data_IF_116936217612
#
_entry.id   IF_116936217612
#
_cell.length_a   1.000
_cell.length_b   1.000
_cell.length_c   1.000
_cell.angle_alpha   90.00
_cell.angle_beta   90.00
_cell.angle_gamma   90.00
#
_symmetry.space_group_name_H-M   'P 1'
#
loop_
_entity.id
_entity.type
_entity.pdbx_description
1 polymer ?
#
# COMPACT_ATOMS: atom_id res chain seq x y z
N UNK A 1 -6.96 19.31 -23.06
CA UNK A 1 -7.84 20.29 -22.48
C UNK A 1 -7.90 20.77 -21.17
N UNK A 2 -7.56 19.71 -19.95
CA UNK A 2 -7.42 20.31 -18.71
C UNK A 2 -6.11 20.99 -18.05
N UNK A 3 -5.20 20.74 -19.13
CA UNK A 3 -4.00 22.07 -18.67
C UNK A 3 -4.55 23.42 -19.44
N UNK A 4 -5.23 23.42 -20.27
CA UNK A 4 -5.42 24.79 -20.99
C UNK A 4 -6.23 25.39 -19.84
N UNK A 5 -7.38 24.92 -18.87
CA UNK A 5 -8.00 25.41 -18.70
C UNK A 5 -7.86 25.93 -17.39
N UNK A 6 -6.18 24.88 -16.36
CA UNK A 6 -5.82 25.18 -15.47
C UNK A 6 -4.57 26.49 -15.93
N UNK A 7 -4.45 27.03 -17.20
CA UNK A 7 -3.76 27.86 -17.42
C UNK A 7 -4.64 29.26 -17.64
N UNK A 8 -6.18 29.10 -18.06
CA UNK A 8 -6.98 30.02 -18.01
C UNK A 8 -7.29 30.68 -16.61
N UNK A 9 -7.14 29.84 -15.97
CA UNK A 9 -7.59 29.76 -14.47
C UNK A 9 -6.57 30.74 -13.70
N UNK A 10 -5.17 30.10 -13.91
CA UNK A 10 -4.02 30.89 -13.27
C UNK A 10 -4.54 32.70 -13.73
N UNK A 11 -4.58 32.63 -15.00
CA UNK A 11 -4.34 34.04 -15.35
C UNK A 11 -6.19 34.91 -15.48
N UNK A 12 -7.30 34.16 -15.06
CA UNK A 12 -8.21 34.47 -14.47
C UNK A 12 -8.08 34.94 -12.86
N UNK A 13 -7.41 34.21 -12.53
CA UNK A 13 -7.33 34.69 -11.19
C UNK A 13 -6.54 35.52 -10.48
N UNK A 14 -5.41 35.75 -11.47
CA UNK A 14 -4.44 37.01 -11.14
C UNK A 14 -5.16 38.33 -11.42
N UNK A 15 -6.20 37.92 -12.58
CA UNK A 15 -7.25 39.34 -13.06
C UNK A 15 -7.89 39.75 -11.78
N UNK A 16 -8.68 38.36 -11.44
CA UNK A 16 -10.10 38.59 -10.67
C UNK A 16 -9.11 39.05 -9.29
N UNK A 17 -7.91 38.46 -8.53
CA UNK A 17 -7.85 38.43 -7.50
C UNK A 17 -6.85 40.35 -7.57
N UNK A 18 -6.66 41.19 -8.67
CA UNK A 18 -6.47 42.77 -8.61
C UNK A 18 -7.82 43.45 -8.56
N UNK A 19 -8.98 43.18 -9.28
CA UNK A 19 -9.92 43.81 -8.78
C UNK A 19 -10.74 43.28 -7.92
N UNK A 20 -10.26 42.68 -6.85
CA UNK A 20 -11.45 42.52 -5.41
C UNK A 20 -11.02 43.89 -4.62
N UNK A 21 -9.67 44.37 -4.85
CA UNK A 21 -8.98 45.23 -3.71
C UNK A 21 -10.04 46.58 -4.46
N UNK A 22 -10.95 46.68 -5.44
CA UNK A 22 -11.79 47.88 -6.29
C UNK A 22 -12.76 48.25 -5.44
N UNK A 23 -13.63 46.58 -5.27
CA UNK A 23 -14.84 47.17 -5.61
C UNK A 23 -15.45 46.73 -4.35
N UNK A 24 -16.71 47.87 -4.19
CA UNK A 24 -17.66 47.82 -2.72
C UNK A 24 -18.44 46.72 -2.93
N UNK A 25 -19.02 46.46 -1.78
CA UNK A 25 -19.33 45.26 -0.68
C UNK A 25 -20.41 44.77 -0.87
N UNK A 26 -21.40 44.92 -2.16
CA UNK A 26 -22.44 44.80 -2.65
C UNK A 26 -22.82 43.64 -3.53
N UNK A 27 -21.55 42.83 -4.26
CA UNK A 27 -21.90 42.20 -5.68
C UNK A 27 -21.80 40.78 -4.59
N UNK A 28 -21.61 40.31 -3.42
CA UNK A 28 -21.18 39.21 -2.98
C UNK A 28 -21.53 38.09 -3.08
N UNK A 29 -23.06 37.71 -2.58
CA UNK A 29 -23.11 36.37 -2.30
C UNK A 29 -23.52 35.64 -3.43
N UNK A 30 -24.05 36.06 -4.70
CA UNK A 30 -24.23 35.44 -6.04
C UNK A 30 -22.95 34.75 -6.55
N UNK A 31 -22.19 35.39 -6.79
CA UNK A 31 -21.04 35.53 -7.11
C UNK A 31 -20.08 34.84 -6.54
N UNK A 32 -20.23 34.67 -5.16
CA UNK A 32 -19.49 33.48 -4.16
C UNK A 32 -20.07 32.25 -4.44
N UNK A 33 -21.36 32.06 -4.43
CA UNK A 33 -22.06 30.72 -4.11
C UNK A 33 -21.85 30.17 -6.30
N UNK A 34 -21.62 31.00 -7.17
CA UNK A 34 -21.02 30.54 -8.43
C UNK A 34 -19.72 30.27 -8.36
N UNK A 35 -19.15 31.04 -7.80
CA UNK A 35 -17.47 31.06 -8.08
C UNK A 35 -17.55 29.82 -7.15
N UNK A 36 -17.35 29.38 -6.13
CA UNK A 36 -17.53 28.11 -4.83
C UNK A 36 -17.86 26.53 -6.07
N UNK A 37 -19.25 26.73 -6.56
CA UNK A 37 -19.70 25.75 -7.35
C UNK A 37 -18.97 25.40 -8.59
N UNK A 38 -18.15 26.78 -9.12
CA UNK A 38 -17.48 26.49 -10.48
C UNK A 38 -16.01 25.68 -10.06
N UNK A 39 -15.97 26.93 -8.47
CA UNK A 39 -14.00 25.72 -8.22
C UNK A 39 -14.40 24.60 -8.07
N UNK A 40 -15.40 23.81 -7.07
CA UNK A 40 -15.40 22.24 -6.78
C UNK A 40 -15.53 21.91 -7.81
N UNK A 41 -16.72 22.09 -9.07
CA UNK A 41 -16.39 21.23 -10.03
C UNK A 41 -15.33 21.29 -10.73
N UNK A 42 -14.31 21.92 -10.58
CA UNK A 42 -12.85 21.95 -11.23
C UNK A 42 -12.30 21.09 -10.69
N UNK A 43 -12.17 21.56 -9.34
CA UNK A 43 -11.05 21.07 -8.40
C UNK A 43 -11.99 19.73 -7.92
N UNK A 44 -12.62 19.54 -7.40
CA UNK A 44 -13.24 18.30 -7.24
C UNK A 44 -13.90 17.17 -7.94
N UNK A 45 -13.55 17.50 -9.59
CA UNK A 45 -14.22 16.39 -9.86
C UNK A 45 -13.11 15.36 -10.20
N UNK A 46 -14.08 14.26 -10.07
CA UNK A 46 -13.09 12.71 -10.01
C UNK A 46 -12.49 12.76 -11.04
N UNK A 47 -11.03 12.45 -11.00
CA UNK A 47 -10.24 12.13 -11.66
C UNK A 47 -9.48 11.47 -12.34
N UNK A 48 -10.07 9.87 -11.59
CA UNK A 48 -10.39 8.54 -12.05
C UNK A 48 -11.54 8.05 -11.52
N UNK A 49 -11.97 7.29 -12.36
CA UNK A 49 -13.63 6.17 -11.33
C UNK A 49 -12.97 4.68 -11.58
N UNK A 50 -13.69 3.83 -11.03
CA UNK A 50 -13.62 2.48 -10.92
C UNK A 50 -13.77 1.88 -12.26
N UNK A 51 -14.71 2.06 -13.22
CA UNK A 51 -15.37 2.23 -14.71
C UNK A 51 -14.03 2.48 -15.42
N UNK A 52 -13.93 3.58 -15.55
CA UNK A 52 -12.73 3.90 -16.22
C UNK A 52 -11.50 3.01 -16.29
N UNK A 53 -10.43 2.86 -14.94
CA UNK A 53 -9.96 1.59 -14.55
C UNK A 53 -9.97 0.18 -15.05
N UNK A 54 -11.34 -0.16 -15.17
CA UNK A 54 -12.10 -1.24 -15.60
C UNK A 54 -12.02 -1.61 -17.19
N UNK A 55 -12.65 -0.01 -18.13
CA UNK A 55 -12.86 -0.23 -19.11
C UNK A 55 -11.19 -0.08 -20.09
N UNK A 56 -9.93 0.33 -19.38
CA UNK A 56 -8.73 0.36 -19.80
C UNK A 56 -8.29 -1.12 -19.89
N UNK A 57 -8.24 -1.76 -18.59
CA UNK A 57 -8.26 -3.13 -18.31
C UNK A 57 -8.66 -3.62 -19.36
N UNK A 58 -9.86 -4.12 -19.53
CA UNK A 58 -10.67 -4.60 -20.62
C UNK A 58 -9.95 -4.53 -22.25
N UNK A 59 -9.63 -2.80 -22.49
CA UNK A 59 -9.06 -2.49 -23.83
C UNK A 59 -7.68 -3.07 -23.53
N UNK A 60 -6.91 -2.72 -22.83
CA UNK A 60 -5.96 -3.67 -23.12
C UNK A 60 -5.92 -5.08 -22.76
N UNK A 61 -6.71 -5.65 -22.69
CA UNK A 61 -6.89 -7.75 -22.64
C UNK A 61 -7.15 -7.75 -24.47
N UNK A 62 -7.30 -6.74 -24.78
CA UNK A 62 -7.78 -6.76 -26.36
C UNK A 62 -6.55 -6.54 -27.15
N UNK A 63 -5.55 -5.69 -26.76
CA UNK A 63 -4.32 -5.02 -27.08
C UNK A 63 -4.13 -3.66 -27.29
N UNK A 64 -4.90 -3.17 -26.32
CA UNK A 64 -5.24 -1.35 -25.90
C UNK A 64 -4.02 -1.40 -25.52
N UNK A 65 -3.76 0.19 -24.88
CA UNK A 65 -2.92 0.77 -23.75
C UNK A 65 -2.74 0.16 -22.40
N UNK A 66 -1.91 -0.54 -21.73
CA UNK A 66 -1.60 -1.05 -20.76
C UNK A 66 -2.24 -0.46 -19.54
N UNK A 67 -3.06 -0.87 -18.75
CA UNK A 67 -2.97 -0.01 -17.40
C UNK A 67 -1.80 0.45 -16.52
N UNK A 68 -1.33 1.82 -16.49
CA UNK A 68 -0.31 2.38 -16.21
C UNK A 68 -0.26 2.41 -14.72
N UNK A 69 0.81 1.82 -14.07
CA UNK A 69 1.15 1.82 -12.23
C UNK A 69 2.79 2.49 -12.09
N UNK A 70 2.56 3.51 -11.60
CA UNK A 70 3.88 3.58 -10.70
C UNK A 70 3.57 3.20 -9.10
N UNK A 71 4.93 2.39 -9.23
CA UNK A 71 5.58 1.62 -7.80
C UNK A 71 6.66 3.05 -7.20
N UNK A 72 6.44 3.71 -5.88
CA UNK A 72 7.41 4.61 -5.36
C UNK A 72 7.47 3.81 -4.13
N UNK A 73 8.87 3.22 -4.02
CA UNK A 73 9.33 3.24 -2.92
C UNK A 73 9.69 3.49 -2.41
N UNK A 74 9.77 3.96 -1.12
CA UNK A 74 9.65 4.84 0.21
C UNK A 74 11.61 5.29 0.85
N UNK A 75 11.48 6.67 0.69
CA UNK A 75 12.92 7.02 1.06
C UNK A 75 13.96 6.73 0.45
N UNK A 76 15.40 7.64 0.27
CA UNK A 76 16.11 6.86 -0.60
C UNK A 76 17.51 6.99 0.33
N UNK A 77 18.46 6.43 -0.05
CA UNK A 77 19.76 6.77 0.05
C UNK A 77 20.42 7.59 1.55
N UNK A 78 19.99 9.22 1.07
CA UNK A 78 20.22 10.13 1.94
C UNK A 78 19.33 10.05 3.18
N UNK A 79 18.00 9.55 3.10
CA UNK A 79 17.12 9.73 4.18
C UNK A 79 16.52 8.16 4.10
N UNK A 80 16.99 7.25 5.19
CA UNK A 80 16.93 6.01 4.89
C UNK A 80 15.53 5.16 5.45
N UNK A 81 14.93 6.17 5.91
CA UNK A 81 13.80 5.90 6.81
C UNK A 81 14.08 5.19 7.82
N UNK A 82 12.86 4.53 8.23
CA UNK A 82 12.49 3.55 9.67
C UNK A 82 14.19 2.40 9.45
N UNK A 83 14.87 2.42 10.91
CA UNK A 83 15.63 1.07 10.96
C UNK A 83 15.93 0.36 12.27
N UNK A 84 15.73 -0.51 11.89
CA UNK A 84 15.94 -1.52 13.43
C UNK A 84 16.84 -2.37 13.30
N UNK A 85 17.82 -2.34 14.24
CA UNK A 85 19.20 -3.23 14.18
C UNK A 85 19.92 -3.09 12.68
N UNK A 86 19.74 -4.04 11.46
CA UNK A 86 20.58 -3.87 10.26
C UNK A 86 19.66 -4.00 9.38
N UNK A 87 18.55 -3.70 9.35
CA UNK A 87 17.63 -3.51 8.60
C UNK A 87 17.08 -1.93 8.47
N UNK A 88 17.09 -1.48 6.96
CA UNK A 88 16.28 -0.15 6.68
C UNK A 88 15.42 -0.52 5.31
N UNK A 89 14.48 0.34 6.01
CA UNK A 89 13.10 0.56 5.78
C UNK A 89 13.68 1.35 3.79
N UNK A 90 14.61 1.83 3.64
CA UNK A 90 14.78 2.02 1.99
C UNK A 90 15.35 0.86 0.94
N UNK A 91 15.64 -0.17 1.89
CA UNK A 91 16.14 -1.23 1.30
C UNK A 91 15.23 -2.57 1.30
N UNK A 92 14.34 -2.66 2.41
CA UNK A 92 13.23 -3.33 2.00
C UNK A 92 12.32 -2.63 0.93
N UNK A 93 11.74 -1.04 0.78
CA UNK A 93 10.90 -1.10 -0.18
C UNK A 93 11.47 -0.98 -1.60
N UNK A 94 12.72 -1.07 -1.77
CA UNK A 94 13.16 -0.92 -2.73
C UNK A 94 13.30 -2.61 -3.16
N UNK A 95 13.68 -3.64 -2.54
CA UNK A 95 13.69 -5.07 -2.85
C UNK A 95 11.97 -5.48 -3.16
N UNK A 96 10.98 -4.87 -2.70
CA UNK A 96 9.64 -5.03 -3.08
C UNK A 96 9.56 -4.51 -3.72
N UNK A 97 9.80 -3.52 -4.47
CA UNK A 97 9.39 -2.88 -5.13
C UNK A 97 10.11 -3.42 -6.74
N UNK A 98 11.00 -4.04 -6.78
CA UNK A 98 11.33 -5.27 -7.63
C UNK A 98 11.02 -6.50 -7.67
N UNK A 99 10.40 -7.11 -6.90
CA UNK A 99 9.38 -7.92 -6.55
C UNK A 99 8.02 -7.73 -7.44
N UNK A 100 7.27 -6.88 -6.89
CA UNK A 100 6.08 -5.99 -7.85
C UNK A 100 6.58 -5.80 -8.87
N UNK A 101 7.65 -5.75 -9.88
CA UNK A 101 8.11 -5.54 -11.05
C UNK A 101 8.39 -6.39 -11.67
N UNK A 102 8.52 -7.79 -10.87
CA UNK A 102 8.53 -9.17 -11.78
C UNK A 102 7.48 -9.83 -11.65
N UNK A 103 6.44 -9.40 -11.06
CA UNK A 103 4.85 -10.02 -10.81
C UNK A 103 3.90 -9.31 -12.03
N UNK A 104 4.07 -8.02 -11.90
CA UNK A 104 3.85 -7.08 -12.80
C UNK A 104 3.95 -7.62 -14.25
N UNK A 105 5.34 -7.58 -14.54
CA UNK A 105 5.78 -7.48 -15.95
C UNK A 105 5.79 -8.93 -16.18
N UNK A 106 4.98 -9.84 -16.16
CA UNK A 106 4.72 -11.41 -16.44
C UNK A 106 3.28 -11.36 -16.96
N UNK A 107 2.43 -9.96 -16.94
CA UNK A 107 1.39 -9.43 -17.31
C UNK A 107 1.01 -8.71 -18.20
N UNK A 108 0.83 -8.34 -19.39
CA UNK A 108 0.85 -7.26 -20.80
C UNK A 108 -0.27 -6.22 -20.38
N UNK A 109 -1.70 -6.46 -19.56
CA UNK A 109 -2.31 -5.81 -19.52
C UNK A 109 -2.01 -4.57 -18.66
N UNK A 110 -0.78 -4.56 -17.95
CA UNK A 110 -0.09 -3.71 -16.81
C UNK A 110 1.25 -3.07 -17.92
N UNK A 111 1.21 -1.89 -17.44
CA UNK A 111 2.68 -1.42 -17.64
C UNK A 111 2.59 -0.84 -15.96
N UNK A 112 4.38 -1.45 -15.20
CA UNK A 112 4.37 -1.10 -14.03
C UNK A 112 5.73 -0.36 -14.90
N UNK A 113 6.06 1.13 -13.70
CA UNK A 113 7.10 1.95 -13.70
C UNK A 113 7.54 1.63 -12.40
N UNK A 114 9.24 1.82 -12.05
CA UNK A 114 9.30 1.68 -10.92
C UNK A 114 10.12 3.35 -10.37
N UNK A 115 9.78 4.16 -9.75
CA UNK A 115 10.42 5.29 -9.15
C UNK A 115 11.73 5.20 -8.97
N UNK A 116 12.04 4.46 -8.39
CA UNK A 116 13.69 3.93 -7.72
C UNK A 116 14.12 2.56 -7.55
N UNK A 117 15.07 2.04 -7.51
CA UNK A 117 15.64 0.92 -7.05
C UNK A 117 16.41 1.32 -5.84
N UNK A 118 17.05 -0.35 -5.34
CA UNK A 118 18.57 0.08 -4.60
C UNK A 118 19.13 1.02 -4.90
N UNK A 119 19.47 1.33 -6.18
CA UNK A 119 20.81 2.12 -6.27
C UNK A 119 20.07 3.64 -6.29
N UNK A 120 19.18 3.69 -6.25
CA UNK A 120 18.58 5.35 -6.28
C UNK A 120 17.59 5.56 -7.13
N UNK A 121 16.88 6.96 -7.56
CA UNK A 121 16.03 6.96 -8.55
C UNK A 121 16.57 7.06 -10.15
N UNK A 122 15.36 6.79 -10.82
CA UNK A 122 15.92 6.26 -12.30
C UNK A 122 16.40 7.15 -12.50
N UNK A 123 16.80 6.89 -13.77
CA UNK A 123 17.34 8.39 -14.90
C UNK A 123 16.50 9.80 -15.08
N UNK A 124 15.03 8.70 -15.47
CA UNK A 124 13.91 9.14 -15.56
C UNK A 124 13.51 10.32 -14.46
N UNK A 125 13.27 9.60 -13.35
CA UNK A 125 12.82 10.52 -11.96
C UNK A 125 13.79 12.26 -11.89
N UNK A 126 15.34 11.38 -11.56
CA UNK A 126 16.49 11.92 -10.78
C UNK A 126 16.54 13.52 -12.12
N UNK A 127 16.24 13.00 -13.57
CA UNK A 127 16.39 13.98 -14.41
C UNK A 127 15.17 15.02 -14.53
N UNK A 128 13.97 14.80 -13.81
CA UNK A 128 12.78 15.22 -13.99
C UNK A 128 12.59 16.29 -12.98
N UNK A 129 13.25 15.76 -11.61
CA UNK A 129 13.20 16.49 -10.19
C UNK A 129 14.38 17.79 -10.36
N UNK A 130 15.34 17.32 -11.42
CA UNK A 130 16.39 18.52 -11.59
C UNK A 130 16.20 19.53 -12.59
N UNK A 131 15.06 19.32 -13.59
CA UNK A 131 14.62 20.31 -14.73
C UNK A 131 13.16 20.58 -14.06
N UNK A 132 12.15 19.99 -13.82
CA UNK A 132 11.17 20.75 -13.47
C UNK A 132 11.07 21.45 -11.94
N UNK A 133 12.04 21.74 -11.52
CA UNK A 133 11.99 21.80 -10.06
C UNK A 133 11.42 23.04 -9.87
N UNK A 134 11.17 23.90 -10.53
CA UNK A 134 10.87 25.19 -9.79
C UNK A 134 9.12 25.04 -10.38
N UNK A 135 9.17 24.27 -11.92
CA UNK A 135 7.28 23.67 -11.63
C UNK A 135 7.14 22.89 -10.84
N UNK A 136 7.42 22.04 -10.08
CA UNK A 136 7.34 21.17 -9.40
C UNK A 136 7.03 22.26 -8.14
N UNK A 137 7.58 23.04 -7.31
CA UNK A 137 7.21 24.07 -6.43
C UNK A 137 6.52 24.90 -6.71
N UNK A 138 6.06 25.23 -7.85
CA UNK A 138 4.65 26.14 -8.08
C UNK A 138 3.75 25.18 -8.64
N UNK A 139 3.55 23.97 -8.71
CA UNK A 139 2.17 22.74 -8.72
C UNK A 139 2.33 22.76 -7.11
N UNK A 140 3.40 22.74 -5.96
CA UNK A 140 3.07 22.46 -4.89
C UNK A 140 2.40 24.06 -4.21
N UNK A 141 3.20 24.72 -4.50
CA UNK A 141 1.84 26.53 -4.09
C UNK A 141 0.97 26.40 -4.64
N UNK A 142 0.35 25.69 -5.73
CA UNK A 142 -0.87 26.13 -6.07
C UNK A 142 -1.86 25.26 -5.99
N UNK A 143 -1.58 23.77 -5.91
CA UNK A 143 -2.33 22.78 -5.13
C UNK A 143 -2.95 23.27 -3.54
N UNK A 144 -2.30 23.61 -2.39
CA UNK A 144 -1.77 24.27 -1.40
C UNK A 144 -2.51 25.62 -1.38
N UNK A 145 -2.57 26.59 -2.25
CA UNK A 145 -3.45 27.43 -2.37
C UNK A 145 -4.60 27.01 -2.71
N UNK A 146 -5.33 26.57 -3.25
CA UNK A 146 -6.30 26.03 -3.21
C UNK A 146 -6.98 25.16 -2.73
N UNK A 147 -6.47 24.23 -2.28
CA UNK A 147 -7.41 23.67 -0.43
C UNK A 147 -7.13 24.64 0.27
N UNK A 148 -6.34 25.53 0.51
CA UNK A 148 -6.71 26.67 1.77
C UNK A 148 -8.02 27.11 1.33
N UNK A 149 -7.89 27.51 0.15
CA UNK A 149 -9.34 28.49 -0.29
C UNK A 149 -10.37 27.73 -0.20
N UNK A 150 -10.15 26.57 -0.48
CA UNK A 150 -11.48 25.52 -0.49
C UNK A 150 -11.58 25.22 1.00
N UNK A 151 -10.89 25.04 1.90
CA UNK A 151 -11.32 24.99 3.63
C UNK A 151 -12.03 26.06 3.78
N UNK A 152 -11.15 27.47 3.86
CA UNK A 152 -11.70 28.47 4.19
C UNK A 152 -12.75 29.12 3.52
N UNK A 153 -13.26 28.31 2.80
CA UNK A 153 -14.54 28.75 1.88
C UNK A 153 -15.43 27.09 2.61
N UNK A 154 -15.08 26.68 3.07
CA UNK A 154 -15.98 25.77 3.67
C UNK A 154 -16.72 24.56 2.56
N UNK A 155 -16.26 24.86 1.56
CA UNK A 155 -16.09 23.09 0.51
C UNK A 155 -15.72 22.19 1.50
N UNK A 156 -14.12 22.14 2.00
CA UNK A 156 -13.61 20.65 2.44
C UNK A 156 -13.73 21.16 4.01
N UNK A 157 -13.78 20.41 4.60
CA UNK A 157 -13.68 20.13 6.04
C UNK A 157 -12.29 19.96 6.62
N UNK A 158 -11.26 19.74 7.24
CA UNK A 158 -9.79 19.16 7.96
C UNK A 158 -10.53 18.16 8.21
N UNK A 159 -9.90 16.91 8.47
CA UNK A 159 -9.89 15.81 8.99
C UNK A 159 -8.59 15.50 9.14
N UNK A 160 -8.15 15.01 10.17
CA UNK A 160 -6.54 14.60 10.69
C UNK A 160 -6.82 13.45 11.64
N UNK A 161 -6.25 12.21 11.13
CA UNK A 161 -7.01 10.81 11.81
C UNK A 161 -5.56 10.40 11.95
N UNK A 162 -4.57 10.36 11.46
CA UNK A 162 -3.10 9.79 11.93
C UNK A 162 -2.38 10.81 11.94
N UNK A 163 -0.89 10.58 12.89
CA UNK A 163 0.16 11.42 12.74
C UNK A 163 1.16 11.10 12.10
N UNK A 164 1.65 11.82 10.84
CA UNK A 164 2.53 11.85 10.21
C UNK A 164 4.01 12.31 10.05
N UNK A 165 5.18 11.86 10.43
CA UNK A 165 6.31 13.17 10.69
C UNK A 165 6.39 13.92 9.45
N UNK A 166 6.80 14.94 9.83
CA UNK A 166 7.16 15.64 8.36
C UNK A 166 8.43 15.48 7.22
N UNK A 167 7.53 15.44 5.88
CA UNK A 167 8.67 15.19 5.03
C UNK A 167 9.89 16.39 4.96
N UNK A 168 10.78 16.17 4.92
CA UNK A 168 11.74 17.49 4.77
C UNK A 168 11.58 18.41 3.49
N UNK A 169 11.73 19.65 3.85
CA UNK A 169 11.31 20.44 2.15
C UNK A 169 12.07 19.65 0.76
N UNK A 170 12.78 19.06 0.79
CA UNK A 170 13.50 18.48 -0.80
C UNK A 170 12.64 17.60 -0.88
N UNK A 171 12.26 16.59 0.49
CA UNK A 171 11.60 15.41 0.30
C UNK A 171 10.10 15.87 -0.04
N UNK A 172 9.48 17.06 0.26
CA UNK A 172 8.05 17.04 -0.11
C UNK A 172 8.46 17.89 -1.81
N UNK A 173 9.24 18.47 -2.15
CA UNK A 173 9.21 18.28 -3.58
C UNK A 173 9.37 17.41 -4.41
N UNK A 174 9.97 16.68 -4.28
CA UNK A 174 10.18 15.05 -4.90
C UNK A 174 9.09 14.38 -4.79
N UNK A 175 8.12 14.57 -3.23
CA UNK A 175 6.73 13.76 -3.16
C UNK A 175 5.57 14.82 -4.32
N UNK A 176 5.80 15.63 -4.54
CA UNK A 176 5.37 16.32 -4.98
C UNK A 176 5.51 16.61 -6.87
N UNK A 177 6.85 16.28 -6.59
CA UNK A 177 7.06 15.88 -8.15
C UNK A 177 6.79 14.48 -8.64
N UNK A 178 6.48 13.31 -7.78
CA UNK A 178 6.04 12.29 -8.15
C UNK A 178 4.70 12.51 -8.66
N UNK A 179 3.95 13.48 -8.14
CA UNK A 179 2.27 13.37 -8.09
C UNK A 179 2.19 14.29 -9.40
N UNK A 180 3.03 14.93 -9.70
CA UNK A 180 2.94 16.17 -11.03
C UNK A 180 3.20 15.21 -12.21
N UNK A 181 4.71 13.93 -12.12
CA UNK A 181 4.81 13.52 -12.88
C UNK A 181 3.51 12.40 -13.44
N UNK A 182 2.97 11.70 -12.72
CA UNK A 182 2.17 10.50 -12.68
C UNK A 182 0.73 11.75 -13.13
N UNK A 183 0.53 12.72 -13.00
CA UNK A 183 -0.54 13.54 -13.56
C UNK A 183 -0.11 13.69 -15.46
N UNK A 184 1.02 13.90 -15.42
CA UNK A 184 1.15 14.38 -17.07
C UNK A 184 1.37 13.22 -17.46
N UNK A 185 1.71 12.07 -17.29
CA UNK A 185 2.29 10.62 -17.68
C UNK A 185 0.57 9.81 -18.04
N UNK A 186 -0.06 10.69 -17.48
CA UNK A 186 -1.55 9.96 -17.67
C UNK A 186 -1.09 8.41 -16.82
N UNK A 187 -0.58 7.88 -15.64
CA UNK A 187 -0.73 6.89 -14.36
C UNK A 187 -2.07 6.93 -14.18
N UNK A 188 -2.27 5.99 -13.88
CA UNK A 188 -3.75 4.77 -13.93
C UNK A 188 -3.53 4.77 -11.83
N UNK A 189 -2.62 4.03 -11.57
CA UNK A 189 -2.28 4.32 -9.84
C UNK A 189 -1.26 4.57 -9.51
N UNK A 190 -0.63 4.90 -8.26
CA UNK A 190 0.27 5.45 -8.05
C UNK A 190 0.36 4.53 -6.33
N UNK A 191 1.46 4.11 -6.18
CA UNK A 191 1.45 3.16 -5.52
C UNK A 191 3.12 3.16 -4.01
N UNK A 192 2.80 4.09 -3.12
CA UNK A 192 3.65 4.17 -2.29
C UNK A 192 3.79 2.87 -1.70
N UNK A 193 4.77 2.30 -1.27
CA UNK A 193 5.22 1.24 -0.59
C UNK A 193 6.55 1.98 0.90
N UNK A 194 6.09 1.63 2.31
CA UNK A 194 6.43 1.46 2.95
C UNK A 194 6.43 0.34 4.14
N UNK A 195 7.60 1.18 5.11
CA UNK A 195 7.38 0.02 6.52
C UNK A 195 7.15 0.82 7.69
N UNK A 196 6.70 0.79 8.45
CA UNK A 196 5.94 1.74 9.84
C UNK A 196 6.76 1.35 11.16
N UNK A 197 7.05 2.23 11.65
CA UNK A 197 7.90 2.54 13.08
C UNK A 197 7.54 3.06 13.22
N UNK A 198 6.86 3.02 15.26
CA UNK A 198 6.41 3.74 15.88
C UNK A 198 7.13 5.02 16.83
N UNK A 199 7.41 6.04 16.89
CA UNK A 199 8.46 6.65 18.14
C UNK A 199 8.52 5.83 19.35
N UNK A 200 9.46 6.62 20.36
CA UNK A 200 9.40 6.11 21.61
C UNK A 200 9.65 4.57 21.96
N UNK A 201 10.18 3.85 21.38
CA UNK A 201 11.01 2.40 22.19
C UNK A 201 12.28 3.24 21.48
N UNK A 202 13.30 2.03 22.62
CA UNK A 202 14.45 1.79 22.47
C UNK A 202 15.15 1.13 20.94
N UNK A 203 16.17 1.97 20.68
CA UNK A 203 16.63 1.34 19.19
C UNK A 203 17.05 0.14 18.62
N UNK A 204 16.84 -0.96 19.63
CA UNK A 204 17.62 -2.03 19.55
C UNK A 204 16.07 -3.07 20.28
N UNK A 205 15.46 -2.69 20.44
CA UNK A 205 14.36 -3.29 20.89
C UNK A 205 12.76 -3.10 20.09
N UNK A 206 11.91 -4.38 19.85
CA UNK A 206 10.50 -4.07 19.00
C UNK A 206 9.31 -2.78 19.77
N UNK A 207 8.94 -1.81 19.15
CA UNK A 207 8.03 -0.94 19.22
C UNK A 207 6.87 -2.08 19.74
N UNK A 208 5.43 -1.24 20.26
CA UNK A 208 4.18 -2.34 20.82
C UNK A 208 3.32 -2.28 20.09
N UNK A 209 3.71 -1.83 18.90
CA UNK A 209 2.62 -2.06 17.49
C UNK A 209 2.91 -3.03 16.84
N UNK A 210 2.43 -3.81 15.77
CA UNK A 210 2.34 -4.66 14.83
C UNK A 210 1.25 -4.95 13.76
N UNK A 211 1.58 -4.75 12.84
CA UNK A 211 0.76 -5.57 11.32
C UNK A 211 0.91 -4.36 10.60
N UNK A 212 -0.22 -4.62 9.21
CA UNK A 212 -0.03 -3.29 8.55
C UNK A 212 -0.91 -1.94 8.00
N UNK A 213 -1.10 -1.25 7.33
CA UNK A 213 -2.06 -0.38 7.06
C UNK A 213 -2.07 0.12 5.52
N UNK A 214 -2.75 0.79 5.08
CA UNK A 214 -3.17 0.89 3.53
C UNK A 214 -3.67 2.89 3.67
N UNK A 215 -2.86 3.45 3.52
CA UNK A 215 -3.46 4.76 3.41
C UNK A 215 -3.94 5.34 2.37
N UNK A 216 -5.28 5.88 1.84
CA UNK A 216 -5.94 6.24 0.92
C UNK A 216 -6.39 7.49 0.85
N UNK A 217 -6.65 8.26 -0.21
CA UNK A 217 -6.70 9.63 0.06
C UNK A 217 -8.65 9.98 0.71
N UNK A 218 -8.57 10.81 1.51
CA UNK A 218 -10.01 11.10 2.16
C UNK A 218 -11.01 11.29 0.98
N UNK A 219 -11.98 11.06 1.54
CA UNK A 219 -13.20 10.74 0.89
C UNK A 219 -13.55 11.87 -0.15
N UNK A 220 -13.04 13.07 0.37
CA UNK A 220 -13.21 14.74 -0.47
C UNK A 220 -12.46 14.57 -1.63
N UNK A 221 -11.29 13.98 -1.92
CA UNK A 221 -10.68 13.66 -3.03
C UNK A 221 -10.89 13.18 -3.95
N UNK A 222 -10.68 14.22 -4.93
CA UNK A 222 -10.84 13.42 -6.68
C UNK A 222 -11.17 11.67 -6.88
N UNK A 223 -9.85 11.25 -6.39
CA UNK A 223 -9.07 9.94 -6.48
C UNK A 223 -9.86 9.00 -5.28
N UNK A 224 -10.26 9.68 -4.32
CA UNK A 224 -10.74 8.36 -3.20
C UNK A 224 -11.55 7.72 -3.52
N UNK A 225 -12.31 7.63 -4.49
CA UNK A 225 -13.09 6.25 -4.47
C UNK A 225 -12.86 5.15 -5.24
N UNK A 226 -11.84 4.94 -6.52
CA UNK A 226 -11.22 4.72 -7.12
C UNK A 226 -10.02 3.53 -5.85
N UNK A 227 -9.26 4.79 -5.28
CA UNK A 227 -8.13 4.16 -4.38
C UNK A 227 -8.69 3.46 -3.31
N UNK A 228 -10.16 3.52 -3.01
CA UNK A 228 -10.34 2.80 -1.67
C UNK A 228 -11.25 1.32 -1.90
N UNK A 229 -11.16 1.67 -3.23
CA UNK A 229 -12.07 0.85 -3.91
C UNK A 229 -10.75 -0.63 -4.07
N UNK A 230 -9.37 -0.48 -4.99
CA UNK A 230 -8.28 -0.43 -4.84
C UNK A 230 -7.43 -1.44 -3.60
N UNK A 231 -7.69 -0.47 -2.93
CA UNK A 231 -7.16 -0.91 -1.55
C UNK A 231 -7.63 -1.83 -0.68
N UNK A 232 -9.14 -1.94 -1.04
CA UNK A 232 -9.47 -2.77 0.07
C UNK A 232 -9.30 -4.36 -0.60
N UNK A 233 -9.04 -4.52 -2.02
CA UNK A 233 -8.92 -5.78 -2.88
C UNK A 233 -7.45 -5.95 -2.08
N UNK A 234 -6.66 -5.25 -1.93
CA UNK A 234 -4.96 -5.26 -1.59
C UNK A 234 -5.01 -5.64 -0.22
N UNK A 235 -5.91 -5.44 0.71
CA UNK A 235 -6.40 -5.69 2.15
C UNK A 235 -6.97 -6.74 2.24
N UNK A 236 -7.78 -6.95 1.66
CA UNK A 236 -8.50 -8.73 1.48
C UNK A 236 -7.26 -9.50 1.33
N UNK A 237 -6.82 -9.35 0.06
CA UNK A 237 -5.28 -10.18 0.35
C UNK A 237 -4.26 -10.32 0.99
N UNK A 238 -3.83 -9.31 1.48
CA UNK A 238 -3.25 -9.19 2.86
C UNK A 238 -3.41 -9.47 4.11
N UNK A 239 -4.26 -9.34 4.38
CA UNK A 239 -5.34 -9.78 5.78
C UNK A 239 -5.50 -11.26 5.42
N UNK A 240 -5.13 -12.22 4.32
CA UNK A 240 -5.22 -13.77 4.44
C UNK A 240 -4.48 -14.07 5.57
N UNK A 241 -2.77 -13.87 5.42
CA UNK A 241 -1.75 -13.84 6.24
C UNK A 241 -1.49 -12.91 7.22
N UNK A 242 -1.15 -12.11 7.18
CA UNK A 242 -1.04 -10.83 7.87
C UNK A 242 -2.10 -10.33 8.87
N UNK A 243 -2.14 -9.66 9.97
CA UNK A 243 -2.38 -8.76 10.65
C UNK A 243 -2.98 -7.59 10.20
N UNK A 244 -4.10 -6.77 9.69
CA UNK A 244 -4.04 -5.37 9.88
C UNK A 244 -3.18 -4.57 11.09
N UNK A 245 -2.53 -3.21 11.20
CA UNK A 245 -2.38 -2.56 12.59
C UNK A 245 -3.16 -2.85 13.65
N UNK A 246 -2.55 -2.86 15.01
CA UNK A 246 -2.95 -3.06 16.09
C UNK A 246 -2.81 -1.26 16.70
N UNK A 247 -1.89 -0.40 16.03
CA UNK A 247 -2.42 1.01 16.29
C UNK A 247 -3.47 1.46 16.24
N UNK A 248 -4.35 1.88 17.32
CA UNK A 248 -5.81 2.50 17.05
C UNK A 248 -6.43 3.03 16.18
N UNK A 249 -5.88 3.92 15.33
CA UNK A 249 -6.25 4.88 14.27
C UNK A 249 -5.95 4.29 12.64
N UNK A 250 -5.19 3.06 12.70
CA UNK A 250 -4.64 1.78 11.93
C UNK A 250 -5.64 0.53 12.04
N UNK A 251 -6.43 0.38 12.86
CA UNK A 251 -6.91 -0.81 13.05
C UNK A 251 -8.21 -1.13 11.94
N UNK A 252 -8.25 -0.20 10.86
CA UNK A 252 -9.52 -0.50 9.63
C UNK A 252 -8.48 -1.28 9.20
N UNK A 253 -7.42 -1.08 8.66
CA UNK A 253 -6.48 -1.33 8.02
C UNK A 253 -6.66 -0.85 6.57
N UNK A 254 -7.75 -0.39 6.05
CA UNK A 254 -7.46 0.70 5.16
C UNK A 254 -7.95 2.06 5.72
N UNK A 255 -7.70 3.19 5.77
CA UNK A 255 -7.47 4.52 6.51
C UNK A 255 -7.02 5.43 5.40
N UNK A 256 -8.44 6.45 5.86
CA UNK A 256 -8.72 7.68 4.73
C UNK A 256 -7.37 8.79 5.09
N UNK A 257 -6.72 9.43 4.50
CA UNK A 257 -5.47 10.50 4.77
C UNK A 257 -6.06 11.41 3.99
N UNK A 258 -5.85 12.49 5.00
CA UNK A 258 -5.81 14.19 3.72
C UNK A 258 -4.73 14.65 3.71
N UNK A 259 -3.46 14.56 4.49
CA UNK A 259 -2.41 15.22 4.60
C UNK A 259 -1.20 14.66 4.21
N UNK A 260 -0.89 13.28 3.72
CA UNK A 260 -0.26 12.78 3.26
C UNK A 260 -0.02 13.04 1.71
N UNK A 261 1.12 13.33 1.50
CA UNK A 261 1.67 13.97 -0.10
C UNK A 261 1.55 12.39 -0.92
N UNK A 262 1.88 11.24 -0.68
CA UNK A 262 1.72 10.05 -1.16
C UNK A 262 0.74 9.74 -1.65
N UNK A 263 -0.39 9.83 -1.12
CA UNK A 263 -1.89 9.90 -1.80
C UNK A 263 -2.73 11.10 -2.47
N UNK A 264 -1.93 11.79 -2.52
CA UNK A 264 -2.68 13.02 -2.79
C UNK A 264 -3.12 14.51 -2.12
N UNK A 265 -2.21 14.25 -0.76
CA UNK A 265 -2.78 15.78 -0.29
C UNK A 265 -3.05 16.68 -1.01
N UNK A 266 -3.81 18.14 -0.49
CA UNK A 266 -4.26 18.83 -1.46
C UNK A 266 -5.12 18.96 -2.44
N UNK A 267 -5.52 17.14 -3.03
CA UNK A 267 -5.81 16.82 -4.19
C UNK A 267 -4.85 17.13 -5.65
N UNK A 268 -3.95 16.91 -5.02
CA UNK A 268 -2.82 16.98 -5.88
C UNK A 268 -2.27 15.84 -7.25
N UNK A 269 -3.22 14.76 -6.87
CA UNK A 269 -3.22 13.32 -7.48
C UNK A 269 -4.46 13.26 -8.26
N UNK A 270 -4.16 12.95 -9.37
CA UNK A 270 -5.33 12.57 -10.02
C UNK A 270 -5.45 11.11 -10.38
N UNK A 271 -5.05 10.24 -10.55
CA UNK A 271 -4.69 8.70 -10.32
C UNK A 271 -5.30 8.22 -9.49
N UNK A 272 -5.83 6.87 -8.96
CA UNK A 272 -5.99 6.22 -7.94
C UNK A 272 -4.79 6.06 -7.59
N UNK A 273 -4.56 6.66 -5.77
CA UNK A 273 -3.27 6.35 -4.74
C UNK A 273 -3.37 5.80 -3.39
N UNK A 274 -2.16 5.53 -3.39
CA UNK A 274 -2.00 4.44 -1.97
C UNK A 274 -1.10 4.79 -1.40
N UNK A 275 -0.28 4.54 -0.26
CA UNK A 275 0.42 4.04 0.40
C UNK A 275 0.27 3.09 1.35
N UNK A 276 1.43 1.90 1.36
CA UNK A 276 1.03 1.02 2.09
C UNK A 276 2.41 1.03 3.30
N UNK A 277 1.93 0.26 4.23
CA UNK A 277 2.85 0.26 5.62
C UNK A 277 2.67 -1.30 6.00
N UNK A 278 3.46 -1.65 4.98
CA UNK A 278 3.63 -3.10 4.75
C UNK A 278 3.28 -4.05 6.43
N UNK A 279 4.08 -3.37 7.38
CA UNK A 279 4.15 -3.76 8.66
C UNK A 279 5.24 -2.99 9.50
N UNK A 280 5.70 -3.36 10.61
CA UNK A 280 6.86 -2.23 11.34
C UNK A 280 8.17 -3.08 10.59
N UNK A 281 9.01 -2.10 10.73
CA UNK A 281 10.63 -2.74 10.33
C UNK A 281 10.98 -3.64 11.45
N UNK A 282 10.82 -3.52 12.63
CA UNK A 282 11.16 -5.04 13.78
C UNK A 282 10.87 -6.14 14.09
N UNK A 283 9.63 -6.13 13.03
CA UNK A 283 8.92 -7.46 12.74
C UNK A 283 10.13 -8.58 12.63
N UNK A 284 9.75 -9.83 13.46
CA UNK A 284 11.23 -10.77 13.06
C UNK A 284 11.18 -11.51 11.93
N UNK A 285 10.31 -11.45 10.77
CA UNK A 285 10.47 -12.16 9.47
C UNK A 285 11.21 -11.07 8.63
N UNK A 286 11.53 -9.79 9.11
CA UNK A 286 12.29 -8.46 8.29
C UNK A 286 14.01 -9.32 8.95
N UNK A 287 14.27 -9.50 10.26
CA UNK A 287 15.76 -9.36 10.96
C UNK A 287 16.59 -10.65 9.87
N UNK A 288 15.91 -11.88 9.61
CA UNK A 288 16.80 -12.92 9.11
C UNK A 288 16.47 -12.90 8.13
N UNK A 289 17.89 -13.19 6.55
CA UNK A 289 17.69 -12.08 5.51
C UNK A 289 16.81 -13.80 4.79
N UNK A 290 16.39 -14.77 4.95
CA UNK A 290 16.03 -15.81 4.65
C UNK A 290 14.48 -15.78 4.61
N UNK A 291 14.01 -15.33 5.85
CA UNK A 291 12.97 -14.96 6.19
C UNK A 291 11.75 -13.73 5.39
N UNK A 292 13.20 -12.84 5.63
CA UNK A 292 12.87 -11.23 4.87
C UNK A 292 12.73 -11.68 3.33
N UNK A 293 13.57 -11.95 2.81
CA UNK A 293 13.13 -12.27 1.20
C UNK A 293 12.23 -13.29 1.36
N UNK A 294 11.59 -14.30 1.92
CA UNK A 294 10.42 -14.67 1.68
C UNK A 294 9.57 -13.58 1.30
N UNK A 295 8.98 -13.46 3.10
CA UNK A 295 8.22 -12.53 3.28
C UNK A 295 7.92 -11.30 2.27
N UNK A 296 8.99 -10.64 1.47
CA UNK A 296 8.98 -9.64 0.87
C UNK A 296 8.18 -10.03 -0.72
N UNK A 297 8.65 -10.77 -0.91
CA UNK A 297 7.99 -11.67 -2.39
C UNK A 297 6.75 -12.29 -2.05
N UNK A 298 6.11 -12.70 -1.04
CA UNK A 298 4.62 -12.87 -0.63
C UNK A 298 4.02 -11.58 -0.17
N UNK A 299 4.14 -10.43 0.59
CA UNK A 299 3.85 -9.31 0.39
C UNK A 299 3.42 -8.67 -1.26
N UNK A 300 4.55 -8.96 -1.54
CA UNK A 300 4.48 -8.34 -3.21
C UNK A 300 3.46 -8.95 -3.97
N UNK A 301 3.48 -10.22 -3.62
CA UNK A 301 2.49 -11.17 -5.00
C UNK A 301 1.04 -10.54 -4.03
N UNK A 302 0.70 -10.79 -3.19
CA UNK A 302 -0.57 -10.15 -2.18
C UNK A 302 -0.59 -9.50 -2.54
N UNK A 303 0.04 -7.97 -3.03
CA UNK A 303 -0.39 -6.97 -3.33
C UNK A 303 -1.07 -6.94 -5.07
N UNK A 304 0.09 -7.93 -6.00
CA UNK A 304 -0.20 -7.95 -7.08
C UNK A 304 -1.19 -8.67 -7.04
N UNK A 305 -1.87 -9.69 -6.64
CA UNK A 305 -3.20 -10.65 -6.47
C UNK A 305 -4.55 -9.74 -6.11
N UNK A 306 -3.93 -8.99 -5.16
CA UNK A 306 -5.73 -7.47 -4.84
C UNK A 306 -5.99 -6.80 -5.88
N UNK A 307 -4.63 -6.13 -6.27
CA UNK A 307 -5.08 -5.70 -7.46
C UNK A 307 -5.00 -5.84 -9.05
N UNK A 308 -4.94 -7.31 -9.13
CA UNK A 308 -5.76 -8.09 -10.29
C UNK A 308 -7.26 -8.62 -10.11
N UNK A 309 -7.86 -9.04 -8.51
CA UNK A 309 -9.00 -8.97 -8.16
C UNK A 309 -9.89 -7.91 -8.47
N UNK A 310 -9.16 -6.62 -8.42
CA UNK A 310 -10.29 -5.46 -8.69
C UNK A 310 -10.11 -5.33 -10.20
N UNK A 311 -9.49 -5.76 -10.95
CA UNK A 311 -9.69 -5.67 -12.53
C UNK A 311 -10.07 -6.90 -13.13
N UNK A 312 -10.24 -7.84 -12.41
CA UNK A 312 -10.37 -9.16 -13.11
C UNK A 312 -12.13 -9.35 -12.85
N UNK A 313 -12.86 -8.02 -11.80
CA UNK A 313 -13.83 -8.16 -11.22
C UNK A 313 -14.48 -9.69 -10.14
N UNK A 314 -13.19 -10.23 -9.83
CA UNK A 314 -13.32 -11.50 -8.64
C UNK A 314 -13.90 -10.96 -7.05
N UNK A 315 -14.68 -11.67 -7.24
CA UNK A 315 -15.60 -11.18 -5.97
C UNK A 315 -14.88 -11.40 -4.66
N UNK A 316 -14.34 -10.81 -3.82
CA UNK A 316 -13.71 -10.55 -2.59
C UNK A 316 -14.85 -11.86 -1.55
N UNK A 317 -14.41 -12.44 -0.82
CA UNK A 317 -14.91 -13.55 0.33
C UNK A 317 -15.43 -12.07 1.21
N UNK A 318 -17.01 -11.63 0.93
CA UNK A 318 -17.54 -11.20 2.76
C UNK A 318 -16.97 -12.29 3.45
N UNK A 319 -16.72 -11.66 4.63
CA UNK A 319 -16.41 -12.49 6.27
C UNK A 319 -17.90 -13.02 6.10
N UNK A 320 -18.09 -14.08 5.90
CA UNK A 320 -19.74 -14.51 6.60
C UNK A 320 -19.26 -16.39 6.46
N UNK A 321 -19.45 -17.09 7.05
CA UNK A 321 -19.37 -18.51 6.84
C UNK A 321 -19.46 -19.35 5.73
N UNK A 322 -18.80 -18.86 5.03
CA UNK A 322 -18.71 -20.14 3.33
C UNK A 322 -17.59 -20.97 3.31
N UNK A 323 -17.77 -22.05 3.07
CA UNK A 323 -16.90 -22.78 2.79
C UNK A 323 -15.74 -22.82 1.60
N UNK A 324 -15.63 -21.61 1.43
CA UNK A 324 -14.61 -21.23 0.33
C UNK A 324 -13.26 -20.94 0.73
N UNK A 325 -12.40 -21.80 1.78
CA UNK A 325 -11.29 -21.77 2.06
C UNK A 325 -10.47 -21.75 1.13
N UNK A 326 -10.93 -22.55 -0.06
CA UNK A 326 -9.99 -22.54 -0.97
C UNK A 326 -9.65 -21.63 -2.05
N UNK A 327 -10.48 -20.57 -2.02
CA UNK A 327 -9.74 -19.38 -3.11
C UNK A 327 -8.17 -18.46 -2.26
N UNK A 328 -7.84 -19.19 -0.89
CA UNK A 328 -6.86 -18.67 -0.36
C UNK A 328 -5.72 -19.13 -0.52
N UNK A 329 -5.29 -19.85 -1.60
CA UNK A 329 -4.27 -21.03 -1.26
C UNK A 329 -3.15 -20.63 -1.73
N UNK A 330 -3.58 -19.48 -2.83
CA UNK A 330 -2.46 -18.82 -3.65
C UNK A 330 -1.44 -18.17 -3.01
N UNK A 331 0.09 -18.33 -2.82
CA UNK A 331 0.58 -18.07 -2.07
C UNK A 331 2.40 -18.38 -2.45
N UNK A 332 3.33 -17.47 -2.52
CA UNK A 332 4.37 -17.81 -2.84
C UNK A 332 5.60 -18.65 -1.80
N UNK A 333 4.39 -18.79 -0.57
CA UNK A 333 5.58 -19.84 0.42
C UNK A 333 5.26 -20.94 0.57
N UNK A 334 4.25 -21.38 -0.65
CA UNK A 334 4.07 -22.79 -0.97
C UNK A 334 3.74 -22.75 -2.01
N UNK A 335 3.95 -23.86 -3.14
CA UNK A 335 4.45 -25.63 -2.28
C UNK A 335 5.81 -25.36 -1.96
N UNK A 336 5.96 -26.01 -0.67
CA UNK A 336 6.91 -26.08 -0.05
C UNK A 336 7.17 -27.45 0.38
N UNK A 337 9.03 -28.08 0.49
CA UNK A 337 9.46 -29.51 1.22
C UNK A 337 10.28 -29.06 2.44
N UNK A 338 9.14 -29.76 3.12
CA UNK A 338 10.30 -30.42 4.69
C UNK A 338 10.73 -31.15 4.67
N UNK A 339 12.48 -31.23 4.96
CA UNK A 339 13.09 -31.80 4.87
C UNK A 339 13.78 -32.59 6.24
N UNK A 340 13.43 -31.09 7.22
CA UNK A 340 14.09 -31.59 8.48
C UNK A 340 13.19 -31.08 9.67
N UNK A 341 13.42 -31.76 10.85
CA UNK A 341 12.29 -31.32 11.98
C UNK A 341 12.21 -30.07 12.26
N UNK A 342 11.46 -29.37 12.73
CA UNK A 342 10.85 -27.94 13.50
C UNK A 342 10.14 -28.34 15.20
N UNK A 343 10.61 -27.44 15.44
CA UNK A 343 10.27 -27.52 17.50
C UNK A 343 10.15 -25.79 17.75
N UNK A 344 9.30 -25.69 19.03
CA UNK A 344 9.61 -24.66 19.08
C UNK A 344 11.44 -24.38 19.72
N UNK A 345 11.75 -22.75 19.52
CA UNK A 345 12.51 -22.03 19.60
C UNK A 345 13.73 -22.01 18.49
N UNK A 346 12.78 -22.49 17.50
CA UNK A 346 13.58 -22.19 15.79
C UNK A 346 12.80 -20.33 15.56
N UNK A 347 14.16 -20.06 14.59
CA UNK A 347 13.88 -18.48 14.72
C UNK A 347 14.36 -18.01 13.10
N UNK A 348 13.74 -16.98 12.22
CA UNK A 348 13.81 -16.60 10.98
C UNK A 348 14.55 -18.19 10.81
N UNK A 349 13.68 -18.86 10.32
CA UNK A 349 13.43 -20.24 9.52
C UNK A 349 12.27 -20.14 8.25
N UNK A 350 12.94 -20.01 7.19
CA UNK A 350 11.78 -20.30 5.75
C UNK A 350 11.19 -21.35 6.05
N UNK A 351 11.33 -22.66 6.34
CA UNK A 351 10.52 -24.11 6.77
C UNK A 351 9.31 -23.85 8.11
N UNK A 352 9.56 -23.03 8.66
CA UNK A 352 8.52 -22.45 9.44
C UNK A 352 7.78 -21.61 9.21
N UNK A 353 8.48 -20.78 8.55
CA UNK A 353 7.20 -19.48 7.38
C UNK A 353 6.51 -20.30 6.81
N UNK A 354 6.90 -21.12 5.75
CA UNK A 354 6.10 -22.08 5.22
C UNK A 354 5.03 -22.91 6.12
N UNK A 355 5.57 -23.51 7.37
CA UNK A 355 4.71 -24.71 7.72
C UNK A 355 3.59 -23.38 8.25
N UNK A 356 3.78 -21.99 8.89
CA UNK A 356 3.11 -21.09 9.28
C UNK A 356 2.24 -20.83 8.40
N UNK A 357 2.08 -20.79 7.12
CA UNK A 357 1.52 -20.26 5.50
C UNK A 357 0.81 -20.99 5.73
N UNK A 358 0.99 -22.82 5.68
CA UNK A 358 0.49 -24.45 5.16
C UNK A 358 -1.00 -24.16 6.25
N UNK A 359 -0.68 -24.01 7.31
CA UNK A 359 -1.47 -24.14 8.52
C UNK A 359 -2.72 -22.98 8.42
N UNK A 360 -1.57 -21.93 7.43
CA UNK A 360 -3.04 -20.60 7.78
C UNK A 360 -4.06 -21.03 6.70
N UNK A 361 -3.41 -21.52 5.88
CA UNK A 361 -4.48 -22.08 4.51
C UNK A 361 -5.61 -23.20 4.59
N UNK A 362 -5.18 -23.91 6.04
CA UNK A 362 -6.08 -24.53 6.31
C UNK A 362 -7.09 -24.34 7.05
N UNK A 363 -7.02 -22.88 7.51
CA UNK A 363 -7.73 -22.15 8.80
C UNK A 363 -7.04 -22.76 10.36
N UNK A 364 -6.13 -23.40 10.34
CA UNK A 364 -5.35 -23.64 11.22
C UNK A 364 -4.49 -22.89 11.94
N UNK A 365 -4.29 -21.96 11.99
CA UNK A 365 -3.48 -20.30 12.04
C UNK A 365 -4.61 -18.98 12.15
N UNK A 366 -3.88 -18.63 12.67
CA UNK A 366 -3.62 -18.63 14.20
C UNK A 366 -4.76 -19.94 15.08
N UNK A 367 -4.25 -20.57 15.88
CA UNK A 367 -5.02 -21.39 16.49
C UNK A 367 -5.62 -20.61 17.84
N UNK A 368 -6.98 -21.71 18.14
CA UNK A 368 -7.70 -20.89 18.72
C UNK A 368 -7.13 -20.33 20.06
N UNK A 369 -7.84 -19.44 20.73
CA UNK A 369 -6.87 -18.64 21.67
C UNK A 369 -6.18 -17.46 21.91
N UNK A 370 -5.80 -17.55 20.00
CA UNK A 370 -4.73 -16.58 19.65
C UNK A 370 -5.49 -15.80 18.44
N UNK A 371 -4.85 -14.38 18.09
CA UNK A 371 -5.10 -13.77 16.92
C UNK A 371 -3.77 -13.67 15.67
N UNK A 372 -3.78 -13.28 15.06
CA UNK A 372 -2.94 -12.59 13.87
C UNK A 372 -1.95 -12.04 14.61
N UNK A 373 -2.73 -10.42 15.18
CA UNK A 373 -1.05 -9.38 15.66
C UNK A 373 -0.52 -10.38 16.85
N UNK A 374 -1.00 -11.35 17.91
CA UNK A 374 -0.09 -12.44 18.93
C UNK A 374 0.07 -13.55 18.38
N UNK A 375 0.16 -13.96 17.26
CA UNK A 375 0.50 -15.30 16.36
C UNK A 375 0.69 -14.80 14.82
N UNK A 376 2.02 -14.09 14.85
CA UNK A 376 1.98 -13.70 13.16
C UNK A 376 2.68 -14.91 12.27
N UNK A 377 2.48 -14.71 11.08
CA UNK A 377 3.59 -15.73 10.04
C UNK A 377 5.38 -14.59 9.99
N UNK A 378 5.76 -15.53 11.10
CA UNK A 378 7.29 -14.80 10.89
C UNK A 378 8.54 -15.53 10.57
N UNK A 379 7.73 -16.91 10.61
CA UNK A 379 9.11 -17.73 10.45
C UNK A 379 9.70 -18.35 11.85
N UNK A 380 9.32 -17.42 13.08
CA UNK A 380 9.33 -18.21 14.50
C UNK A 380 8.85 -18.94 15.04
N UNK A 381 9.43 -19.96 15.45
CA UNK A 381 8.52 -20.93 16.02
C UNK A 381 7.96 -21.19 17.44
N UNK A 382 7.02 -20.37 18.11
CA UNK A 382 6.56 -19.98 19.53
C UNK A 382 5.48 -21.03 20.00
N UNK A 383 5.34 -20.82 20.95
CA UNK A 383 3.88 -20.89 21.35
C UNK A 383 2.74 -21.74 20.12
N UNK A 384 2.36 -20.20 19.82
CA UNK A 384 0.75 -20.63 19.18
C UNK A 384 1.19 -21.17 17.46
N UNK A 385 2.81 -21.47 17.86
CA UNK A 385 3.04 -22.39 16.38
C UNK A 385 2.99 -24.02 16.45
N UNK A 386 3.69 -24.63 18.04
CA UNK A 386 3.29 -25.28 18.61
C UNK A 386 1.89 -25.60 19.13
N UNK A 387 0.83 -25.07 19.62
CA UNK A 387 -0.70 -25.42 19.47
C UNK A 387 -1.06 -25.49 17.74
N UNK A 388 -0.77 -24.51 16.85
CA UNK A 388 -1.41 -25.01 15.43
C UNK A 388 -0.83 -26.15 14.91
N UNK A 389 0.67 -27.04 15.43
CA UNK A 389 0.95 -28.05 14.75
C UNK A 389 0.48 -29.77 15.60
N UNK A 390 -0.09 -29.09 17.03
CA UNK A 390 -0.81 -30.16 17.66
C UNK A 390 -1.86 -30.49 17.31
N UNK A 391 -3.05 -29.18 16.61
CA UNK A 391 -4.07 -28.83 15.82
C UNK A 391 -4.10 -29.88 14.66
N UNK A 392 -3.23 -29.56 14.12
CA UNK A 392 -3.06 -30.31 12.42
C UNK A 392 -2.43 -31.71 12.97
N UNK A 393 -1.79 -32.21 13.93
CA UNK A 393 -1.31 -33.74 14.49
C UNK A 393 -2.89 -34.20 14.68
N UNK A 394 -3.60 -33.51 15.52
CA UNK A 394 -4.96 -34.54 15.98
C UNK A 394 -5.80 -34.31 14.52
N UNK A 395 -5.72 -33.45 13.90
CA UNK A 395 -6.74 -33.76 12.36
C UNK A 395 -6.02 -34.57 11.37
N UNK A 396 -4.92 -35.36 11.64
CA UNK A 396 -4.65 -36.14 10.36
C UNK A 396 -4.12 -37.50 10.96
N UNK A 397 -4.16 -37.13 12.26
CA UNK A 397 -4.15 -38.88 13.46
C UNK A 397 -2.82 -39.18 14.03
N UNK A 398 -2.30 -38.17 13.75
CA UNK A 398 -0.79 -37.99 14.39
C UNK A 398 -0.67 -38.07 16.28
N UNK A 399 0.05 -38.47 16.89
CA UNK A 399 0.22 -37.90 18.06
C UNK A 399 0.34 -36.14 18.67
N UNK A 400 -0.10 -35.45 19.00
CA UNK A 400 -0.01 -34.05 19.12
C UNK A 400 0.91 -33.82 19.95
N UNK A 401 2.15 -33.68 19.72
CA UNK A 401 3.32 -33.08 20.15
C UNK A 401 3.65 -31.73 20.05
N UNK A 402 3.08 -31.54 19.01
CA UNK A 402 3.33 -29.64 18.36
C UNK A 402 5.25 -29.97 18.06
N UNK A 403 5.75 -31.48 17.94
CA UNK A 403 7.27 -31.42 17.49
C UNK A 403 6.62 -31.73 15.67
N UNK A 404 7.50 -30.94 14.89
CA UNK A 404 7.22 -31.18 13.38
C UNK A 404 8.31 -32.68 13.39
N UNK A 405 7.84 -33.93 13.17
CA UNK A 405 8.75 -34.69 13.10
C UNK A 405 8.41 -35.57 11.76
N UNK A 406 8.86 -36.90 11.43
CA UNK A 406 9.05 -37.54 10.34
C UNK A 406 7.37 -37.72 9.84
N UNK A 407 6.44 -37.84 10.46
CA UNK A 407 5.40 -38.38 10.41
C UNK A 407 4.77 -37.26 10.08
N UNK A 408 4.62 -36.37 10.81
CA UNK A 408 4.10 -34.82 10.03
C UNK A 408 4.68 -34.30 9.13
N UNK A 409 5.98 -34.32 8.48
CA UNK A 409 6.62 -33.90 7.82
C UNK A 409 5.95 -34.62 6.33
N UNK A 410 5.59 -36.08 6.51
CA UNK A 410 5.11 -36.77 5.34
C UNK A 410 4.04 -36.24 4.91
N UNK A 411 3.26 -36.08 5.97
CA UNK A 411 2.16 -35.67 5.52
C UNK A 411 1.52 -33.90 4.98
N UNK A 412 2.53 -33.72 5.60
CA UNK A 412 2.53 -31.86 5.14
C UNK A 412 2.97 -32.07 3.54
N UNK A 413 4.90 -32.82 3.28
CA UNK A 413 4.68 -32.89 1.85
C UNK A 413 3.63 -33.55 1.16
N UNK A 414 2.87 -34.73 1.22
CA UNK A 414 2.15 -35.14 0.44
C UNK A 414 1.13 -34.23 -0.01
N UNK A 415 0.65 -33.30 0.87
CA UNK A 415 -0.92 -32.40 0.55
C UNK A 415 -0.13 -30.83 -0.02
N UNK A 416 1.09 -30.26 0.27
CA UNK A 416 1.27 -29.34 -0.54
C UNK A 416 2.54 -29.03 -1.19
N UNK A 417 3.32 -30.59 -1.92
CA UNK A 417 3.78 -30.85 -2.80
C UNK A 417 3.29 -31.25 -4.06
N UNK A 418 2.12 -32.24 -3.78
CA UNK A 418 1.53 -32.58 -4.90
C UNK A 418 0.58 -31.78 -5.53
N UNK A 419 0.30 -30.36 -5.08
CA UNK A 419 -0.74 -29.84 -6.40
C UNK A 419 0.03 -28.76 -7.61
N UNK A 420 1.23 -29.63 -7.79
CA UNK A 420 1.13 -29.38 -9.35
C UNK A 420 0.74 -29.60 -10.27
#
# INVERSE_FOLDING_TARGET
MKFLAIFLFASLSFVFFNFIDQAPVLTSIYNITNFKNFFAGIFFVASTSEKHLKDKYAEAENGGEPVKILVVPGHEKASVGAQFKNVKETDLTAELGEYLAEFFGKNKEFELILSRTKDGYSSEFSSYFEKERSSIEDFMKTYRLYMKTAVDGGLVNRNQIVEHNDASPNGAIKLYGINKWANENNVDLVIHIHFNDHPGHPVNQPGKYSGFAIYVPEKQYSNSLASMAIAQKIFDRLNAYNAPSNMPLESSGVVEEQELIAVGSNNSLNPAGMLIEYDYIYEPQFLYPETRKATLKELAFQTYSGIKDFFDGSTTLTTGNSTDAAKFSETTLLPHQWNSNLEEGFVGNADVLSLQASLASEGDYPPPGFTKNNCPVTGSFKKCTVAAVKKFQKKYGIEPTGYVGPQTRKILNEKYISQQ
#
